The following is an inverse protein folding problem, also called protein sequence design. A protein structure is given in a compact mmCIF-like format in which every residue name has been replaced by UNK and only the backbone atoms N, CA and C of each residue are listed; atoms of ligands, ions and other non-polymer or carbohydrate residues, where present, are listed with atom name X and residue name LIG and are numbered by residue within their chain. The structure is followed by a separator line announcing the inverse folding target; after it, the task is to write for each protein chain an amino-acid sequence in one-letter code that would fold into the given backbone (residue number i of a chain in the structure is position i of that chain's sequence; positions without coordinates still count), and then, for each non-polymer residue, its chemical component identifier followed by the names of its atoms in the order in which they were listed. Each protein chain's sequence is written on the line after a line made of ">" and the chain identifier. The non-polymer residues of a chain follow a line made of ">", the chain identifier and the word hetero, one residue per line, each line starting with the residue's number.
data_IF_240667850808
#
_entry.id   IF_240667850808
#
_cell.length_a   1.000
_cell.length_b   1.000
_cell.length_c   1.000
_cell.angle_alpha   90.00
_cell.angle_beta   90.00
_cell.angle_gamma   90.00
#
_symmetry.space_group_name_H-M   'P 1'
#
loop_
_entity.id
_entity.type
_entity.pdbx_description
1 polymer ?
#
# COMPACT_ATOMS: atom_id res chain seq x y z
N UNK A 1 -24.59 -28.18 -25.06
CA UNK A 1 -24.78 -27.31 -24.18
C UNK A 1 -24.10 -26.42 -24.06
N UNK A 2 -24.20 -25.07 -24.36
CA UNK A 2 -23.12 -24.16 -24.34
C UNK A 2 -22.78 -23.88 -23.11
N UNK A 3 -21.66 -23.91 -22.10
CA UNK A 3 -21.38 -23.13 -20.52
C UNK A 3 -21.42 -21.62 -21.04
N UNK A 4 -22.35 -21.09 -20.65
CA UNK A 4 -22.22 -19.44 -20.46
C UNK A 4 -21.18 -19.54 -19.11
N UNK A 5 -19.76 -19.79 -19.55
CA UNK A 5 -19.03 -18.52 -18.75
C UNK A 5 -19.09 -17.36 -18.59
N UNK A 6 -19.81 -16.42 -17.80
CA UNK A 6 -20.50 -15.52 -17.58
C UNK A 6 -19.91 -15.48 -16.16
N UNK A 7 -19.19 -14.04 -15.92
CA UNK A 7 -18.65 -13.42 -15.11
C UNK A 7 -20.14 -13.28 -13.70
N UNK A 8 -19.86 -13.32 -12.86
CA UNK A 8 -21.03 -12.91 -12.41
C UNK A 8 -21.17 -11.14 -11.53
N UNK A 9 -22.28 -10.51 -11.71
CA UNK A 9 -22.63 -9.22 -11.59
C UNK A 9 -21.39 -8.75 -10.55
N UNK A 10 -21.41 -9.06 -9.53
CA UNK A 10 -20.55 -9.21 -8.47
C UNK A 10 -19.11 -9.43 -8.93
N UNK A 11 -18.83 -10.49 -9.31
CA UNK A 11 -17.35 -10.48 -10.27
C UNK A 11 -17.04 -9.23 -11.07
N UNK A 12 -17.76 -8.70 -11.68
CA UNK A 12 -17.54 -8.36 -12.63
C UNK A 12 -17.37 -6.55 -12.00
N UNK A 13 -18.47 -6.62 -10.88
CA UNK A 13 -17.70 -5.25 -10.09
C UNK A 13 -16.78 -5.37 -9.00
N UNK A 14 -16.83 -6.18 -8.75
CA UNK A 14 -15.60 -6.42 -7.91
C UNK A 14 -14.14 -6.12 -8.95
N UNK A 15 -13.73 -6.49 -9.79
CA UNK A 15 -12.75 -6.77 -10.80
C UNK A 15 -12.73 -5.08 -11.66
N UNK A 16 -14.16 -4.75 -11.80
CA UNK A 16 -13.89 -2.92 -12.11
C UNK A 16 -13.57 -1.94 -10.72
N UNK A 17 -13.80 -2.86 -9.94
CA UNK A 17 -13.58 -1.51 -8.69
C UNK A 17 -12.07 -1.83 -8.41
N UNK A 18 -11.56 -2.91 -8.21
CA UNK A 18 -10.22 -3.44 -8.20
C UNK A 18 -9.03 -2.64 -8.80
N UNK A 19 -9.38 -2.56 -10.28
CA UNK A 19 -8.90 -2.10 -11.14
C UNK A 19 -8.95 -0.19 -11.37
N UNK A 20 -9.92 0.30 -10.95
CA UNK A 20 -10.23 1.46 -10.47
C UNK A 20 -9.88 2.45 -9.37
N UNK A 21 -9.48 1.43 -8.90
CA UNK A 21 -8.69 1.72 -7.23
C UNK A 21 -7.24 1.58 -7.63
N UNK A 22 -6.82 0.65 -8.23
CA UNK A 22 -5.09 0.55 -8.92
C UNK A 22 -4.57 1.69 -9.59
N UNK A 23 -5.84 1.82 -10.79
CA UNK A 23 -5.19 3.51 -11.67
C UNK A 23 -5.35 4.38 -10.82
N UNK A 24 -6.21 4.50 -9.82
CA UNK A 24 -6.63 5.96 -8.60
C UNK A 24 -5.07 6.00 -8.17
N UNK A 25 -4.51 4.73 -7.69
CA UNK A 25 -3.79 5.43 -6.27
C UNK A 25 -2.19 5.13 -6.93
N UNK A 26 -2.04 4.54 -7.83
CA UNK A 26 -1.16 4.92 -8.84
C UNK A 26 -1.14 6.45 -9.37
N UNK A 27 -1.76 6.87 -9.68
CA UNK A 27 -2.20 8.94 -10.00
C UNK A 27 -2.01 9.42 -8.99
N UNK A 28 -2.35 9.15 -7.43
CA UNK A 28 -2.49 9.82 -6.22
C UNK A 28 -0.76 9.15 -5.66
N UNK A 29 -0.30 8.67 -6.14
CA UNK A 29 1.21 8.22 -5.62
C UNK A 29 1.97 9.10 -6.41
N UNK A 30 1.94 9.32 -7.72
CA UNK A 30 2.87 9.77 -8.58
C UNK A 30 2.55 11.40 -8.03
N UNK A 31 1.92 11.89 -7.62
CA UNK A 31 1.29 13.82 -7.42
C UNK A 31 1.97 13.88 -6.11
N UNK A 32 1.85 12.50 -5.37
CA UNK A 32 2.38 12.88 -3.66
C UNK A 32 3.66 13.08 -3.63
N UNK A 33 4.55 12.30 -4.84
CA UNK A 33 5.93 12.02 -4.60
C UNK A 33 6.51 13.47 -5.49
N UNK A 34 5.38 13.98 -6.47
CA UNK A 34 6.25 15.19 -6.86
C UNK A 34 6.08 16.47 -6.17
N UNK A 35 5.47 16.36 -4.95
CA UNK A 35 5.18 17.69 -4.11
C UNK A 35 5.50 17.66 -2.77
N UNK A 36 5.48 16.75 -2.52
CA UNK A 36 5.23 15.95 -0.38
C UNK A 36 6.91 15.55 -0.53
N UNK A 37 6.67 15.43 1.21
CA UNK A 37 8.20 14.90 2.13
C UNK A 37 7.52 13.57 2.19
N UNK A 38 9.09 12.51 2.39
CA UNK A 38 8.47 11.15 2.93
C UNK A 38 7.92 11.36 4.11
N UNK A 39 7.35 11.91 5.05
CA UNK A 39 6.64 11.80 6.34
C UNK A 39 4.85 12.20 5.92
N UNK A 40 4.77 13.13 5.04
CA UNK A 40 3.44 13.49 4.50
C UNK A 40 3.15 12.67 3.43
N UNK A 41 4.09 11.94 3.02
CA UNK A 41 3.53 10.86 1.64
C UNK A 41 3.12 9.38 3.30
N UNK A 42 4.12 9.04 3.71
CA UNK A 42 3.41 7.73 4.84
C UNK A 42 2.29 8.73 5.07
N UNK A 43 2.10 9.51 5.74
CA UNK A 43 0.64 9.78 6.68
C UNK A 43 -0.39 9.30 5.87
N UNK A 44 -0.40 9.81 4.58
CA UNK A 44 -1.40 9.65 3.38
C UNK A 44 -1.71 8.35 3.30
N UNK A 45 -0.71 7.25 3.01
CA UNK A 45 -0.43 5.89 3.15
C UNK A 45 -1.64 4.81 4.05
N UNK A 46 -1.13 5.65 5.24
CA UNK A 46 -1.74 4.93 6.15
C UNK A 46 -3.39 5.23 6.36
N UNK A 47 -3.30 7.01 5.56
CA UNK A 47 -4.60 6.92 5.76
C UNK A 47 -5.41 6.60 5.10
N UNK A 48 -5.16 6.24 3.42
CA UNK A 48 -5.84 5.62 2.37
C UNK A 48 -6.09 4.22 3.19
N UNK A 49 -5.27 3.86 3.62
CA UNK A 49 -5.04 1.84 4.23
C UNK A 49 -6.28 1.67 5.24
N UNK A 50 -6.48 2.52 6.10
CA UNK A 50 -7.59 2.67 7.46
C UNK A 50 -9.07 2.87 6.95
N UNK A 51 -9.02 3.89 5.83
CA UNK A 51 -10.20 4.59 5.33
C UNK A 51 -10.63 3.12 4.33
N UNK A 52 -10.03 2.60 3.43
CA UNK A 52 -10.35 1.41 2.42
C UNK A 52 -10.63 0.55 3.57
N UNK A 53 -9.85 -0.02 4.32
CA UNK A 53 -10.04 -1.09 5.56
C UNK A 53 -11.50 -0.91 5.63
N UNK A 54 -12.00 0.47 6.33
CA UNK A 54 -13.49 0.65 6.94
C UNK A 54 -14.13 0.71 6.11
N UNK A 55 -14.56 1.01 4.96
CA UNK A 55 -15.63 1.54 4.20
C UNK A 55 -15.87 -0.21 3.32
N UNK A 56 -14.66 -1.09 3.35
CA UNK A 56 -14.75 -2.23 2.98
C UNK A 56 -15.15 -3.09 3.70
N UNK A 57 -15.14 -3.13 4.95
CA UNK A 57 -15.82 -4.19 6.43
C UNK A 57 -17.15 -3.53 5.99
N UNK A 58 -17.58 -2.38 5.37
CA UNK A 58 -18.67 -1.64 6.32
C UNK A 58 -20.28 -1.95 4.56
N UNK A 59 -19.14 -1.93 3.46
CA UNK A 59 -19.87 -2.15 2.47
C UNK A 59 -19.86 -3.18 1.50
N UNK A 60 -18.66 -3.97 1.99
CA UNK A 60 -18.62 -5.09 1.14
C UNK A 60 -18.21 -6.15 1.19
N UNK A 61 -18.99 -7.64 0.78
CA UNK A 61 -18.48 -8.88 0.98
C UNK A 61 -16.79 -9.00 2.18
N UNK A 62 -16.90 -9.74 2.79
CA UNK A 62 -15.56 -10.14 3.31
C UNK A 62 -14.53 -10.71 2.43
N UNK A 63 -14.73 -11.22 1.64
CA UNK A 63 -13.71 -11.61 0.87
C UNK A 63 -13.22 -10.40 -0.16
N UNK A 64 -13.65 -9.55 -0.49
CA UNK A 64 -13.25 -8.45 -0.99
C UNK A 64 -12.47 -7.55 -0.73
N UNK A 65 -12.75 -6.97 1.06
CA UNK A 65 -11.74 -6.07 1.97
C UNK A 65 -10.19 -6.82 1.48
N UNK A 66 -9.39 -7.72 1.78
CA UNK A 66 -8.38 -8.39 1.78
C UNK A 66 -7.76 -7.88 0.12
N UNK A 67 -8.50 -8.08 -0.68
CA UNK A 67 -7.84 -7.95 -2.63
C UNK A 67 -8.18 -6.30 -2.34
N UNK A 68 -8.87 -5.93 -1.85
CA UNK A 68 -8.77 -4.38 -2.15
C UNK A 68 -7.21 -3.77 -1.73
N UNK A 69 -7.20 -3.93 0.19
CA UNK A 69 -6.34 -3.77 0.71
C UNK A 69 -4.62 -4.19 0.04
N UNK A 70 -4.65 -5.04 -0.46
CA UNK A 70 -3.59 -5.69 -1.55
C UNK A 70 -3.29 -4.66 -2.39
N UNK A 71 -4.66 -4.31 -3.02
CA UNK A 71 -4.39 -3.88 -4.50
C UNK A 71 -3.96 -2.15 -3.71
N UNK A 72 -4.22 -1.62 -2.96
CA UNK A 72 -3.74 -0.28 -2.02
C UNK A 72 -2.45 0.12 -1.81
N UNK A 73 -2.09 -1.18 -0.81
CA UNK A 73 -0.38 -1.70 -0.69
C UNK A 73 0.30 -1.89 -1.93
N UNK A 74 -0.34 -2.66 -2.89
CA UNK A 74 0.87 -2.75 -4.45
C UNK A 74 0.97 -1.44 -5.07
N UNK A 75 0.20 -0.39 -4.68
CA UNK A 75 0.45 0.75 -5.31
C UNK A 75 1.28 1.69 -4.70
N UNK A 76 0.94 2.37 -3.07
CA UNK A 76 1.88 2.92 -2.55
C UNK A 76 2.30 2.18 -1.80
N UNK A 77 2.97 1.48 -1.53
CA UNK A 77 4.35 0.97 -1.18
C UNK A 77 4.97 0.37 -2.03
N UNK A 78 4.71 -0.93 -2.50
CA UNK A 78 5.44 -2.11 -3.07
C UNK A 78 5.66 -0.94 -4.60
N UNK A 79 5.06 -0.59 -5.54
CA UNK A 79 5.02 -0.05 -6.77
C UNK A 79 6.21 1.04 -6.90
N UNK A 80 6.26 1.75 -5.02
CA UNK A 80 7.02 2.86 -5.07
C UNK A 80 8.26 2.49 -4.35
N UNK A 81 8.41 1.97 -3.95
CA UNK A 81 9.95 1.39 -3.11
C UNK A 81 10.36 0.25 -4.49
N UNK A 82 9.38 -0.47 -5.47
CA UNK A 82 10.76 -0.46 -6.28
C UNK A 82 11.51 0.24 -7.43
N UNK A 83 10.41 1.43 -8.01
CA UNK A 83 10.59 2.74 -8.35
C UNK A 83 11.50 3.44 -8.16
N UNK A 84 11.85 3.72 -6.42
CA UNK A 84 12.84 4.58 -5.87
C UNK A 84 14.03 3.39 -5.62
N UNK A 85 14.18 1.90 -5.71
CA UNK A 85 15.52 1.08 -5.85
C UNK A 85 15.85 1.47 -7.12
N UNK A 86 14.86 1.36 -8.35
CA UNK A 86 14.89 1.06 -9.62
C UNK A 86 15.79 2.77 -10.44
N UNK A 87 15.41 3.69 -9.40
CA UNK A 87 15.77 5.15 -9.68
C UNK A 87 17.03 5.48 -9.16
N UNK A 88 17.59 4.98 -7.79
CA UNK A 88 18.71 4.99 -6.98
C UNK A 88 20.26 5.72 -7.85
N UNK A 89 20.01 6.76 -7.78
CA UNK A 89 21.39 7.46 -8.05
C UNK A 89 21.83 8.13 -6.54
N UNK A 90 22.99 7.83 -5.99
CA UNK A 90 23.72 8.63 -4.76
C UNK A 90 23.07 9.56 -4.62
N UNK A 91 22.46 10.85 -5.06
CA UNK A 91 21.92 12.07 -4.75
C UNK A 91 19.83 11.46 -4.17
N UNK A 92 19.35 10.40 -4.66
CA UNK A 92 18.23 10.25 -4.18
C UNK A 92 18.21 9.26 -3.01
N UNK A 93 19.39 8.57 -2.40
CA UNK A 93 19.71 8.27 -1.24
C UNK A 93 18.89 8.42 0.24
N UNK A 94 18.95 9.48 0.12
CA UNK A 94 18.44 10.15 1.26
C UNK A 94 16.58 9.62 1.55
N UNK A 95 15.87 10.10 0.40
CA UNK A 95 14.71 10.16 0.43
C UNK A 95 13.79 8.54 0.47
N UNK A 96 14.78 8.12 -0.39
CA UNK A 96 14.62 6.11 0.07
C UNK A 96 14.22 5.92 1.02
N UNK A 97 15.59 6.05 2.44
CA UNK A 97 15.90 5.86 3.63
C UNK A 97 15.47 6.59 4.69
N UNK A 98 14.96 7.94 4.08
CA UNK A 98 14.00 8.43 4.72
C UNK A 98 11.80 7.96 4.72
N UNK A 99 11.94 7.44 3.75
CA UNK A 99 10.41 7.01 3.63
C UNK A 99 10.44 5.98 4.40
N UNK A 100 11.27 4.80 4.14
CA UNK A 100 11.72 3.27 4.85
C UNK A 100 11.55 4.03 6.45
N UNK A 101 12.29 4.80 7.02
CA UNK A 101 12.30 5.22 8.32
C UNK A 101 11.27 5.39 8.99
N UNK A 102 10.28 6.32 8.20
CA UNK A 102 8.92 7.24 8.28
C UNK A 102 8.49 5.86 8.59
N UNK A 103 8.35 5.11 7.50
CA UNK A 103 7.29 4.25 7.79
C UNK A 103 7.34 2.77 8.77
N UNK A 104 8.88 2.43 9.33
CA UNK A 104 9.04 1.83 9.88
C UNK A 104 8.79 2.54 11.70
N UNK A 105 9.29 3.68 11.43
CA UNK A 105 8.63 4.74 13.14
C UNK A 105 6.88 4.88 12.96
N UNK A 106 6.35 5.21 12.19
CA UNK A 106 5.20 4.67 11.95
C UNK A 106 4.37 3.78 12.93
N UNK A 107 4.44 2.66 11.91
CA UNK A 107 4.45 1.15 12.51
C UNK A 107 4.69 1.32 14.19
N UNK A 108 6.22 1.28 14.41
CA UNK A 108 6.02 1.15 15.62
C UNK A 108 4.94 1.96 16.68
N UNK A 109 5.02 3.11 16.54
CA UNK A 109 3.72 4.09 17.32
C UNK A 109 2.45 3.00 17.11
N UNK A 110 2.19 2.71 16.73
CA UNK A 110 0.52 1.82 16.07
C UNK A 110 0.95 0.59 16.91
N UNK A 111 1.36 0.13 17.10
CA UNK A 111 1.31 -1.36 17.98
C UNK A 111 1.47 -0.90 19.65
N UNK A 112 1.37 0.08 20.21
CA UNK A 112 0.70 0.84 21.13
C UNK A 112 -0.72 0.71 21.41
N UNK A 113 -1.48 1.16 20.33
CA UNK A 113 -2.67 1.65 19.89
C UNK A 113 -3.56 0.22 19.98
N UNK A 114 -4.13 -0.38 21.10
CA UNK A 114 -4.97 -1.78 21.04
C UNK A 114 -5.77 -1.66 19.95
N UNK A 115 -6.37 -1.80 18.81
CA UNK A 115 -7.31 -2.04 17.85
C UNK A 115 -7.18 -1.44 16.43
N UNK A 116 -5.77 -1.21 16.15
CA UNK A 116 -5.47 -1.56 14.68
C UNK A 116 -5.75 -2.77 13.98
N UNK A 117 -6.66 -2.85 12.60
CA UNK A 117 -6.56 -4.00 11.90
C UNK A 117 -4.76 -4.42 11.17
N UNK A 118 -4.17 -3.33 12.00
CA UNK A 118 -2.34 -3.92 11.49
C UNK A 118 -1.99 -5.09 12.29
N UNK A 119 -2.38 -5.80 13.44
CA UNK A 119 -1.55 -6.27 14.40
C UNK A 119 -1.31 -7.71 13.31
N UNK A 120 -0.03 -7.28 13.56
CA UNK A 120 1.01 -8.49 12.64
C UNK A 120 0.73 -9.02 11.39
N UNK A 121 1.94 -8.06 10.27
CA UNK A 121 1.85 -8.84 9.01
C UNK A 121 3.28 -9.16 8.79
N UNK A 122 3.30 -9.72 7.88
CA UNK A 122 4.90 -10.27 7.17
C UNK A 122 5.35 -9.80 6.18
N UNK A 123 4.83 -8.57 5.79
CA UNK A 123 5.59 -7.63 5.01
C UNK A 123 6.78 -6.38 5.40
N UNK A 124 5.86 -6.12 7.14
CA UNK A 124 6.91 -5.25 7.61
C UNK A 124 8.36 -6.24 7.95
N UNK A 125 7.75 -7.87 7.94
CA UNK A 125 9.10 -8.72 8.33
C UNK A 125 9.75 -8.69 6.70
N UNK A 126 9.00 -8.72 5.44
CA UNK A 126 9.61 -8.34 4.29
C UNK A 126 10.88 -7.09 4.03
N UNK A 127 9.60 -6.04 4.87
CA UNK A 127 10.84 -4.37 4.22
C UNK A 127 11.80 -4.43 5.54
N UNK A 128 11.78 -5.36 6.52
CA UNK A 128 13.08 -4.97 7.31
C UNK A 128 13.99 -6.51 7.10
N UNK A 129 13.05 -7.16 6.00
CA UNK A 129 14.73 -8.10 5.29
C UNK A 129 15.18 -7.77 4.43
N UNK A 130 14.58 -6.56 3.55
CA UNK A 130 15.33 -5.88 2.80
C UNK A 130 15.85 -4.49 2.42
N UNK A 131 15.63 -4.51 4.04
CA UNK A 131 16.60 -3.30 4.86
C UNK A 131 17.77 -3.81 4.92
N UNK A 132 17.92 -5.13 5.57
CA UNK A 132 19.22 -6.02 5.64
C UNK A 132 20.36 -5.45 4.30
N UNK A 133 19.46 -5.76 2.84
CA UNK A 133 20.04 -5.51 2.00
C UNK A 133 20.68 -4.43 1.41
N UNK A 134 20.29 -3.46 1.88
CA UNK A 134 20.45 -1.67 1.63
C UNK A 134 21.19 -1.27 2.72
N UNK A 135 22.49 -1.74 3.40
CA UNK A 135 22.52 -1.11 4.93
C UNK A 135 22.98 0.75 4.71
N UNK A 136 21.68 1.13 5.59
CA UNK A 136 22.03 2.51 5.88
C UNK A 136 23.40 3.20 6.18
N UNK A 137 23.62 3.58 4.96
CA UNK A 137 25.34 4.15 4.86
C UNK A 137 25.22 5.87 5.84
#
# INVERSE_FOLDING_TARGET
>A
MHKHTGITYYEGFESAMLEQTSSYYCQMAQQWLSHGSPADYVQKVYWCLEQEAERAGRYLPSGTQPKLLKVVKQQLVYDILDKLVEKQRPENCSFVTDFYQEMLSKCGNMTLQEGSYWTTEEWLSALLTSSSVFPLS
#
